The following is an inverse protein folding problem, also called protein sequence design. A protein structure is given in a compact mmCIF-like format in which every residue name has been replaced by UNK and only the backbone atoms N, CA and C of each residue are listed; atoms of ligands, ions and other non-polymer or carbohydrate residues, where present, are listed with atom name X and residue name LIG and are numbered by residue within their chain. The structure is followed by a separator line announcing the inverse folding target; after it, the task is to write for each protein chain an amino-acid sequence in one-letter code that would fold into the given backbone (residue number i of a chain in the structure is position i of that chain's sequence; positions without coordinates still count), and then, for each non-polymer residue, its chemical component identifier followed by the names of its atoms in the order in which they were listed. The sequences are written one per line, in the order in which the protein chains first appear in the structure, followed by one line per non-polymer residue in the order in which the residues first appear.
data_IF_443253689645
#
_entry.id   IF_443253689645
#
_cell.length_a   1.000
_cell.length_b   1.000
_cell.length_c   1.000
_cell.angle_alpha   90.00
_cell.angle_beta   90.00
_cell.angle_gamma   90.00
#
_symmetry.space_group_name_H-M   'P 1'
#
loop_
_entity.id
_entity.type
_entity.pdbx_description
1 polymer ?
#
# COMPACT_ATOMS: atom_id res chain seq x y z
N UNK A 1 -4.42 43.68 -8.04
CA UNK A 1 -4.38 42.16 -8.46
C UNK A 1 -4.27 41.90 -9.36
N UNK A 2 -3.21 41.69 -10.49
CA UNK A 2 -3.06 41.27 -12.32
C UNK A 2 -3.69 40.68 -12.79
N UNK A 3 -4.97 40.11 -13.60
CA UNK A 3 -5.11 39.39 -14.42
C UNK A 3 -4.41 38.12 -14.82
N UNK A 4 -2.95 38.57 -15.24
CA UNK A 4 -1.60 37.28 -15.70
C UNK A 4 -1.51 36.40 -14.22
N UNK A 5 -1.42 37.35 -13.30
CA UNK A 5 -1.47 36.59 -11.51
C UNK A 5 -2.56 35.58 -11.14
N UNK A 6 -4.00 35.26 -11.21
CA UNK A 6 -4.61 34.75 -11.71
C UNK A 6 -4.47 33.63 -12.93
N UNK A 7 -4.84 33.98 -13.63
CA UNK A 7 -4.23 32.70 -14.49
C UNK A 7 -2.88 31.85 -14.42
N UNK A 8 -2.02 32.78 -14.13
CA UNK A 8 -0.98 31.69 -13.82
C UNK A 8 -1.09 30.64 -12.12
N UNK A 9 -2.06 31.29 -11.32
CA UNK A 9 -2.41 30.93 -9.78
C UNK A 9 -3.51 29.29 -10.32
N UNK A 10 -4.39 29.83 -11.13
CA UNK A 10 -5.36 28.55 -11.45
C UNK A 10 -4.35 27.59 -12.74
N UNK A 11 -3.40 27.75 -13.11
CA UNK A 11 -2.57 26.81 -13.94
C UNK A 11 -1.65 26.09 -12.89
N UNK A 12 -1.22 26.49 -11.65
CA UNK A 12 -0.45 26.05 -10.56
C UNK A 12 -1.42 24.76 -9.98
N UNK A 13 -2.47 25.21 -9.63
CA UNK A 13 -3.56 24.62 -9.04
C UNK A 13 -4.06 23.48 -9.75
N UNK A 14 -4.17 23.55 -11.52
CA UNK A 14 -4.19 22.30 -12.00
C UNK A 14 -3.31 21.82 -11.95
N UNK A 15 -1.93 21.96 -12.10
CA UNK A 15 -0.75 20.99 -12.51
C UNK A 15 -0.61 19.92 -10.87
N UNK A 16 -0.65 20.54 -9.77
CA UNK A 16 -0.43 19.94 -8.63
C UNK A 16 -1.70 18.57 -7.94
N UNK A 17 -3.02 18.93 -8.72
CA UNK A 17 -4.39 18.20 -8.49
C UNK A 17 -3.65 16.75 -9.47
N UNK A 18 -3.04 16.48 -10.84
CA UNK A 18 -2.44 15.21 -11.49
C UNK A 18 -1.23 15.07 -11.34
N UNK A 19 -0.42 15.39 -10.17
CA UNK A 19 0.80 14.82 -9.68
C UNK A 19 0.77 13.74 -8.79
N UNK A 20 -0.29 13.20 -8.45
CA UNK A 20 -0.65 11.82 -7.49
C UNK A 20 -0.25 10.62 -8.14
N UNK A 21 1.05 10.50 -8.46
CA UNK A 21 1.91 9.06 -9.45
C UNK A 21 1.35 8.32 -8.50
N UNK A 22 0.20 7.37 -8.81
CA UNK A 22 0.01 5.97 -8.19
C UNK A 22 1.14 4.86 -8.48
N UNK A 23 1.98 5.13 -8.00
CA UNK A 23 3.38 4.25 -8.27
C UNK A 23 4.16 4.00 -7.37
N UNK A 24 4.01 5.00 -6.42
CA UNK A 24 5.08 5.12 -5.20
C UNK A 24 4.47 3.39 -4.19
N UNK A 25 5.53 2.77 -4.13
CA UNK A 25 5.52 1.79 -2.89
C UNK A 25 5.26 2.11 -1.78
N UNK A 26 3.78 1.56 -0.97
CA UNK A 26 4.13 1.60 0.39
C UNK A 26 4.16 0.28 1.11
N UNK A 27 5.50 -0.18 1.98
CA UNK A 27 5.80 -0.49 2.53
C UNK A 27 5.70 -0.32 4.00
N UNK A 28 4.53 -0.70 5.03
CA UNK A 28 4.26 -0.32 6.23
C UNK A 28 5.02 -1.57 6.90
N UNK A 29 5.41 -1.37 8.24
CA UNK A 29 6.01 -2.60 9.34
C UNK A 29 5.07 -3.84 9.09
N UNK A 30 5.74 -4.87 9.45
CA UNK A 30 5.73 -6.19 9.67
C UNK A 30 4.12 -6.38 10.51
N UNK A 31 3.55 -6.89 10.05
CA UNK A 31 2.26 -6.97 10.43
C UNK A 31 2.26 -8.30 11.07
N UNK A 32 1.80 -8.62 12.43
CA UNK A 32 2.19 -8.73 13.41
C UNK A 32 0.71 -9.89 13.76
N UNK A 33 -0.29 -9.15 14.02
CA UNK A 33 -2.09 -9.56 14.28
C UNK A 33 -2.51 -8.54 13.14
N UNK A 34 -4.08 -8.57 13.48
CA UNK A 34 -5.04 -8.43 12.55
C UNK A 34 -5.33 -6.51 13.31
N UNK A 35 -5.20 -6.89 14.60
CA UNK A 35 -5.60 -5.39 15.69
C UNK A 35 -5.04 -4.18 14.88
N UNK A 36 -4.12 -4.62 14.67
CA UNK A 36 -2.88 -3.03 14.07
C UNK A 36 -2.82 -2.87 12.76
N UNK A 37 -3.85 -3.47 11.59
CA UNK A 37 -3.61 -3.29 10.48
C UNK A 37 -3.95 -1.59 9.66
N UNK A 38 -5.14 -1.39 10.53
CA UNK A 38 -5.75 0.07 9.84
C UNK A 38 -4.43 0.97 10.48
N UNK A 39 -3.87 0.69 11.38
CA UNK A 39 -3.06 2.23 11.98
C UNK A 39 -1.78 2.09 11.24
N UNK A 40 -1.17 0.61 10.50
CA UNK A 40 -0.09 0.35 9.58
C UNK A 40 -0.42 0.73 8.30
N UNK A 41 -1.77 0.88 7.86
CA UNK A 41 -1.93 0.74 6.46
C UNK A 41 -2.28 2.49 6.25
N UNK A 42 -2.60 3.06 7.26
CA UNK A 42 -2.90 4.48 7.07
C UNK A 42 -1.91 5.71 6.31
N UNK A 43 -0.65 4.90 6.33
CA UNK A 43 0.37 5.40 5.49
C UNK A 43 0.25 5.23 3.91
N UNK A 44 -0.86 4.06 4.11
CA UNK A 44 -1.44 4.02 2.19
C UNK A 44 -1.85 4.73 1.58
N UNK A 45 -1.30 5.12 0.53
CA UNK A 45 -2.69 5.58 -0.39
C UNK A 45 -3.59 4.61 -1.12
N UNK A 46 -4.85 4.50 -1.24
CA UNK A 46 -5.36 3.47 -2.43
C UNK A 46 -4.93 3.93 -3.91
N UNK A 47 -4.35 2.87 -4.47
CA UNK A 47 -3.80 2.60 -6.32
C UNK A 47 -2.30 2.39 -6.05
N UNK A 48 -1.76 2.55 -4.86
CA UNK A 48 -0.23 2.16 -4.43
C UNK A 48 0.24 1.13 -4.36
N UNK A 49 1.39 0.52 -5.38
CA UNK A 49 1.58 -0.88 -4.84
C UNK A 49 2.25 -1.00 -3.78
N UNK A 50 0.99 -1.82 -2.41
CA UNK A 50 1.27 -2.46 -1.29
C UNK A 50 2.66 -3.88 -0.81
N UNK A 51 3.49 -3.40 -0.65
CA UNK A 51 4.45 -4.97 -0.10
C UNK A 51 4.28 -4.63 1.14
N UNK A 52 3.36 -5.44 1.79
CA UNK A 52 3.47 -6.17 3.05
C UNK A 52 4.09 -7.26 3.59
N UNK A 53 4.58 -7.30 4.72
CA UNK A 53 5.34 -8.28 5.39
C UNK A 53 4.36 -8.73 6.27
N UNK A 54 4.20 -10.07 6.91
CA UNK A 54 3.30 -10.48 7.96
C UNK A 54 3.92 -11.88 8.43
N UNK A 55 3.27 -11.52 9.68
CA UNK A 55 3.73 -13.22 10.02
C UNK A 55 2.91 -14.58 9.91
N UNK A 56 3.77 -15.63 9.68
CA UNK A 56 3.04 -16.93 9.51
C UNK A 56 1.40 -17.31 9.74
N UNK A 57 1.40 -16.46 11.33
CA UNK A 57 -0.38 -16.55 12.10
C UNK A 57 -1.58 -15.94 11.64
N UNK A 58 -0.98 -15.30 10.22
CA UNK A 58 -1.88 -14.73 9.92
C UNK A 58 -2.23 -15.20 8.21
N UNK A 59 -3.84 -15.56 8.28
CA UNK A 59 -3.91 -16.13 7.31
C UNK A 59 -4.05 -14.91 5.44
N UNK A 60 -3.28 -15.66 5.14
CA UNK A 60 -2.96 -14.76 3.33
C UNK A 60 -4.19 -14.10 2.38
N UNK A 61 -4.68 -15.03 2.70
CA UNK A 61 -6.20 -15.04 1.62
C UNK A 61 -6.80 -13.86 2.34
N UNK A 62 -7.27 -13.92 3.37
CA UNK A 62 -7.99 -12.62 4.29
C UNK A 62 -7.17 -11.62 4.41
N UNK A 63 -5.82 -11.38 4.16
CA UNK A 63 -4.75 -10.15 4.18
C UNK A 63 -5.35 -9.34 2.30
N UNK A 64 -4.99 -10.39 1.36
CA UNK A 64 -5.50 -10.60 0.16
C UNK A 64 -7.31 -9.75 -0.31
N UNK A 65 -7.96 -10.74 0.23
CA UNK A 65 -9.51 -9.92 -0.18
C UNK A 65 -9.33 -8.49 0.69
N UNK A 66 -9.17 -8.49 1.51
CA UNK A 66 -9.44 -7.30 2.66
C UNK A 66 -8.55 -5.76 1.81
N UNK A 67 -7.55 -6.05 1.39
CA UNK A 67 -5.99 -4.93 0.87
C UNK A 67 -5.65 -4.39 -0.26
N UNK A 68 -6.19 -5.82 -1.11
CA UNK A 68 -5.58 -6.20 -2.48
C UNK A 68 -6.92 -5.79 -3.46
N UNK A 69 -6.51 -5.04 -4.41
CA UNK A 69 -7.20 -4.93 -5.88
C UNK A 69 -7.22 -6.29 -6.83
N UNK A 70 -7.94 -6.83 -6.39
CA UNK A 70 -8.24 -8.68 -7.33
C UNK A 70 -8.48 -8.46 -8.51
N UNK A 71 -8.97 -7.31 -9.59
CA UNK A 71 -8.43 -6.43 -11.21
C UNK A 71 -6.81 -7.11 -11.69
N UNK A 72 -6.40 -6.89 -10.18
CA UNK A 72 -4.14 -6.88 -10.33
C UNK A 72 -4.08 -8.35 -10.30
N UNK A 73 -2.89 -8.32 -10.56
CA UNK A 73 -2.30 -9.63 -10.24
C UNK A 73 -1.49 -9.77 -8.63
N UNK A 74 -1.61 -10.65 -7.92
CA UNK A 74 -1.11 -10.45 -6.43
C UNK A 74 -0.06 -11.61 -6.24
N UNK A 75 1.16 -11.11 -6.38
CA UNK A 75 2.31 -11.63 -5.90
C UNK A 75 2.82 -12.30 -4.51
N UNK A 76 2.84 -13.69 -4.19
CA UNK A 76 2.74 -13.88 -2.68
C UNK A 76 4.19 -14.91 -2.77
N UNK A 77 5.12 -13.87 -1.82
CA UNK A 77 6.09 -15.16 -1.74
C UNK A 77 6.60 -15.58 -0.33
N UNK A 78 6.76 -16.98 -0.08
CA UNK A 78 7.24 -16.88 1.02
C UNK A 78 8.87 -16.84 1.30
N UNK A 79 9.46 -16.18 2.07
CA UNK A 79 10.78 -15.66 2.35
C UNK A 79 11.41 -17.22 2.41
N UNK A 80 11.76 -18.14 2.51
CA UNK A 80 12.41 -19.46 3.26
C UNK A 80 13.56 -18.76 3.60
N UNK A 81 13.83 -18.73 4.80
CA UNK A 81 14.97 -18.21 5.48
C UNK A 81 16.08 -19.02 5.70
N UNK A 82 16.64 -19.66 4.60
CA UNK A 82 17.84 -20.51 4.96
C UNK A 82 18.71 -20.36 5.75
N UNK A 83 18.66 -19.24 6.64
CA UNK A 83 20.10 -19.33 7.36
C UNK A 83 19.97 -18.72 9.26
N UNK A 84 18.04 -18.70 9.47
CA UNK A 84 17.93 -17.90 10.71
C UNK A 84 16.70 -18.13 10.80
N UNK A 85 16.17 -19.16 11.96
CA UNK A 85 14.82 -19.87 11.78
C UNK A 85 13.80 -18.87 12.85
N UNK A 86 14.55 -17.50 13.45
CA UNK A 86 14.00 -16.62 14.22
C UNK A 86 13.08 -15.91 13.42
N UNK A 87 13.14 -15.28 12.30
CA UNK A 87 11.95 -14.08 11.09
C UNK A 87 11.24 -15.02 10.31
N UNK A 88 11.12 -16.04 10.22
CA UNK A 88 9.61 -16.68 9.47
C UNK A 88 8.15 -15.54 9.12
N UNK A 89 8.86 -14.81 8.37
CA UNK A 89 7.74 -13.48 7.74
C UNK A 89 7.43 -14.43 5.95
N UNK A 90 6.35 -13.64 5.83
CA UNK A 90 5.46 -14.12 4.22
C UNK A 90 5.59 -12.53 3.91
N UNK A 91 5.42 -12.66 3.15
CA UNK A 91 5.18 -11.23 1.66
C UNK A 91 4.16 -11.67 0.89
N UNK A 92 3.43 -10.31 0.77
CA UNK A 92 2.47 -10.19 -0.13
C UNK A 92 2.93 -8.59 -1.24
N UNK A 93 2.54 -8.76 -2.44
CA UNK A 93 3.26 -7.68 -3.32
C UNK A 93 1.52 -7.36 -3.86
N UNK A 94 0.66 -6.28 -3.75
CA UNK A 94 -0.50 -6.22 -4.85
C UNK A 94 -0.38 -4.50 -4.70
N UNK A 95 -1.36 -4.09 -5.66
CA UNK A 95 -2.41 -2.69 -5.71
C UNK A 95 -2.97 -2.75 -4.19
N UNK A 96 -2.77 -1.55 -3.53
CA UNK A 96 -3.70 -1.31 -2.65
C UNK A 96 -4.97 -0.54 -2.63
N UNK A 97 -5.99 -1.88 -2.37
CA UNK A 97 -7.25 -1.07 -2.61
C UNK A 97 -8.56 -1.71 -0.99
N UNK A 98 -8.03 -1.01 0.20
CA UNK A 98 -8.94 -2.00 1.26
C UNK A 98 -10.48 -1.56 0.73
N UNK A 99 -10.98 -2.62 1.51
CA UNK A 99 -12.78 -2.84 1.32
C UNK A 99 -12.81 -1.71 2.86
N UNK A 100 -13.76 -0.55 2.59
CA UNK A 100 -13.86 0.20 3.78
C UNK A 100 -15.25 -1.08 4.11
N UNK A 101 -14.91 -1.21 5.40
CA UNK A 101 -16.25 -2.44 5.83
C UNK A 101 -16.83 -1.35 7.37
#
# INVERSE_FOLDING_TARGET
MNFLFLIFLSFLIYFDCNSKNSNEICEPELLKNYENIEENLKVCDPGNRLFLKFSINLSPERLITKLCDLRFSVIFEREKAIANLKDNHLSIVCIYLPIES
#
